data_IF_661815963784
#
_entry.id   IF_661815963784
#
_cell.length_a   1.000
_cell.length_b   1.000
_cell.length_c   1.000
_cell.angle_alpha   90.00
_cell.angle_beta   90.00
_cell.angle_gamma   90.00
#
_symmetry.space_group_name_H-M   'P 1'
#
loop_
_entity.id
_entity.type
_entity.pdbx_description
1 polymer ?
2 non-polymer ?
3 non-polymer ?
4 non-polymer ?
5 water ?
#
# COMPACT_ATOMS: atom_id res chain seq x y z
N UNK A 7 5.32 -6.84 -36.90
CA UNK A 7 4.53 -6.92 -35.68
C UNK A 7 5.42 -7.30 -34.49
N UNK A 8 6.16 -8.40 -34.63
CA UNK A 8 7.06 -8.86 -33.59
C UNK A 8 8.14 -7.82 -33.31
N UNK A 9 8.55 -7.12 -34.36
CA UNK A 9 9.53 -6.05 -34.23
C UNK A 9 8.90 -4.82 -33.57
N UNK A 10 7.59 -4.68 -33.72
CA UNK A 10 6.86 -3.55 -33.14
C UNK A 10 6.60 -3.79 -31.67
N UNK A 11 6.33 -5.05 -31.32
CA UNK A 11 6.09 -5.42 -29.93
C UNK A 11 7.36 -5.34 -29.09
N UNK A 12 8.49 -5.74 -29.69
CA UNK A 12 9.78 -5.64 -29.02
C UNK A 12 10.07 -4.19 -28.65
N UNK A 13 9.91 -3.30 -29.63
CA UNK A 13 10.20 -1.88 -29.44
C UNK A 13 9.31 -1.30 -28.35
N UNK A 14 8.03 -1.67 -28.38
CA UNK A 14 7.08 -1.23 -27.36
C UNK A 14 7.49 -1.71 -25.97
N UNK A 15 7.84 -2.98 -25.87
CA UNK A 15 8.29 -3.55 -24.60
C UNK A 15 9.59 -2.91 -24.14
N UNK A 16 10.49 -2.64 -25.09
CA UNK A 16 11.76 -1.99 -24.78
C UNK A 16 11.55 -0.61 -24.19
N UNK A 17 10.66 0.16 -24.80
CA UNK A 17 10.38 1.52 -24.38
C UNK A 17 9.67 1.56 -23.02
N UNK A 18 8.82 0.57 -22.77
CA UNK A 18 8.17 0.44 -21.48
C UNK A 18 9.19 0.24 -20.38
N UNK A 19 10.11 -0.71 -20.60
CA UNK A 19 11.17 -0.98 -19.63
C UNK A 19 12.07 0.22 -19.40
N UNK A 20 12.24 1.04 -20.43
CA UNK A 20 13.02 2.26 -20.32
C UNK A 20 12.37 3.27 -19.38
N UNK A 21 11.08 3.51 -19.58
CA UNK A 21 10.34 4.46 -18.74
C UNK A 21 10.20 3.93 -17.31
N UNK A 22 9.98 2.63 -17.18
CA UNK A 22 9.91 2.01 -15.85
C UNK A 22 11.28 2.06 -15.18
N UNK A 23 12.33 1.89 -15.97
CA UNK A 23 13.68 1.97 -15.47
C UNK A 23 14.03 3.35 -14.94
N UNK A 24 13.64 4.38 -15.69
CA UNK A 24 13.87 5.76 -15.30
C UNK A 24 13.15 6.09 -13.99
N UNK A 25 11.87 5.76 -13.94
CA UNK A 25 11.06 5.97 -12.73
C UNK A 25 11.61 5.19 -11.55
N UNK A 26 12.09 3.98 -11.81
CA UNK A 26 12.67 3.14 -10.76
C UNK A 26 13.98 3.73 -10.23
N UNK A 27 14.87 4.08 -11.15
CA UNK A 27 16.18 4.63 -10.80
C UNK A 27 16.06 5.88 -9.94
N UNK A 28 15.06 6.70 -10.24
CA UNK A 28 14.89 7.98 -9.56
C UNK A 28 14.01 7.88 -8.31
N UNK A 29 13.67 6.67 -7.92
CA UNK A 29 12.94 6.43 -6.68
C UNK A 29 11.49 6.86 -6.71
N UNK A 30 10.96 7.03 -7.92
CA UNK A 30 9.58 7.46 -8.08
C UNK A 30 8.61 6.32 -7.83
N UNK A 32 8.40 1.72 -6.76
CA UNK A 32 8.98 0.40 -6.52
C UNK A 32 8.18 -0.66 -7.27
N UNK A 33 8.88 -1.52 -7.99
CA UNK A 33 8.23 -2.61 -8.71
C UNK A 33 8.42 -3.94 -7.98
N UNK A 34 7.31 -4.59 -7.65
CA UNK A 34 7.35 -5.90 -7.01
C UNK A 34 6.40 -6.84 -7.74
N UNK A 35 6.96 -7.79 -8.49
CA UNK A 35 6.17 -8.66 -9.32
C UNK A 35 5.45 -7.85 -10.37
N UNK A 36 4.13 -7.99 -10.43
CA UNK A 36 3.32 -7.23 -11.38
C UNK A 36 2.75 -5.97 -10.73
N UNK A 37 3.13 -5.73 -9.48
CA UNK A 37 2.60 -4.59 -8.74
C UNK A 37 3.61 -3.45 -8.65
N UNK A 38 3.14 -2.23 -8.86
CA UNK A 38 3.97 -1.04 -8.71
C UNK A 38 3.48 -0.17 -7.56
N UNK A 39 4.37 0.17 -6.64
CA UNK A 39 4.03 1.04 -5.52
C UNK A 39 4.61 2.44 -5.74
N UNK A 40 3.86 3.45 -5.30
CA UNK A 40 4.33 4.83 -5.43
C UNK A 40 3.65 5.75 -4.42
N UNK A 41 4.33 6.84 -4.08
CA UNK A 41 3.75 7.82 -3.17
C UNK A 41 3.93 9.24 -3.72
N UNK A 42 3.04 10.15 -3.34
CA UNK A 42 3.19 11.55 -3.69
C UNK A 42 3.85 12.31 -2.53
N UNK A 43 4.20 11.56 -1.48
CA UNK A 43 4.90 12.11 -0.35
C UNK A 43 4.01 12.80 0.67
N UNK A 44 2.72 12.84 0.38
CA UNK A 44 1.76 13.54 1.25
C UNK A 44 1.26 12.69 2.41
N UNK A 45 0.97 13.35 3.53
CA UNK A 45 0.39 12.68 4.69
C UNK A 45 -1.02 13.18 4.95
N UNK A 46 -2.00 12.33 4.63
CA UNK A 46 -3.42 12.68 4.78
C UNK A 46 -4.18 11.49 5.35
N UNK A 47 -5.47 11.68 5.61
CA UNK A 47 -6.28 10.59 6.17
C UNK A 47 -6.69 9.52 5.15
N UNK A 48 -7.34 8.47 5.65
CA UNK A 48 -7.67 7.30 4.84
C UNK A 48 -8.49 7.64 3.60
N UNK A 49 -9.60 8.35 3.80
CA UNK A 49 -10.49 8.73 2.71
C UNK A 49 -9.75 9.53 1.65
N UNK A 50 -8.86 10.41 2.07
CA UNK A 50 -8.13 11.28 1.15
C UNK A 50 -7.13 10.47 0.32
N UNK A 51 -6.44 9.52 0.96
CA UNK A 51 -5.51 8.66 0.25
C UNK A 51 -6.24 7.82 -0.80
N UNK A 52 -7.39 7.27 -0.41
CA UNK A 52 -8.23 6.50 -1.32
C UNK A 52 -8.51 7.26 -2.60
N UNK A 53 -8.92 8.52 -2.45
CA UNK A 53 -9.29 9.35 -3.59
C UNK A 53 -8.09 9.65 -4.48
N UNK A 55 -5.30 7.96 -4.87
CA UNK A 55 -4.87 6.77 -5.59
C UNK A 55 -5.79 6.46 -6.78
N UNK A 56 -7.09 6.52 -6.56
CA UNK A 56 -8.05 6.24 -7.62
C UNK A 56 -8.05 7.31 -8.70
N UNK A 57 -7.74 8.55 -8.33
CA UNK A 57 -7.65 9.62 -9.31
C UNK A 57 -6.47 9.39 -10.24
N UNK A 58 -5.44 8.72 -9.72
CA UNK A 58 -4.24 8.42 -10.50
C UNK A 58 -4.40 7.11 -11.25
N UNK A 59 -5.55 6.46 -11.08
CA UNK A 59 -5.83 5.22 -11.77
C UNK A 59 -5.35 4.00 -11.01
N UNK A 60 -5.08 4.17 -9.72
CA UNK A 60 -4.61 3.08 -8.89
C UNK A 60 -5.48 2.86 -7.67
N UNK A 61 -4.91 2.20 -6.66
CA UNK A 61 -5.62 1.97 -5.41
C UNK A 61 -4.69 2.13 -4.23
N UNK A 62 -5.24 2.47 -3.08
CA UNK A 62 -4.47 2.54 -1.85
C UNK A 62 -3.76 1.20 -1.64
N UNK A 63 -2.47 1.26 -1.38
CA UNK A 63 -1.63 0.07 -1.36
C UNK A 63 -2.06 -0.96 -0.33
N UNK A 64 -1.94 -2.23 -0.70
CA UNK A 64 -2.16 -3.33 0.23
C UNK A 64 -1.22 -4.49 -0.09
N UNK A 65 -0.38 -4.87 0.88
CA UNK A 65 0.56 -5.97 0.67
C UNK A 65 -0.12 -7.33 0.83
N UNK A 66 0.17 -8.25 -0.07
CA UNK A 66 -0.41 -9.58 -0.02
C UNK A 66 0.67 -10.65 0.05
N UNK A 67 1.92 -10.21 -0.02
CA UNK A 67 3.08 -11.08 0.13
C UNK A 67 4.09 -10.40 1.05
N UNK A 68 5.01 -11.18 1.63
CA UNK A 68 6.09 -10.56 2.42
C UNK A 68 6.92 -9.57 1.61
N UNK A 69 7.15 -9.85 0.33
CA UNK A 69 7.95 -8.95 -0.49
C UNK A 69 7.23 -7.64 -0.77
N UNK A 70 5.92 -7.71 -0.98
CA UNK A 70 5.13 -6.49 -1.17
C UNK A 70 5.12 -5.68 0.12
N UNK A 71 5.04 -6.37 1.25
CA UNK A 71 5.02 -5.72 2.56
C UNK A 71 6.31 -4.96 2.83
N UNK A 72 7.45 -5.59 2.53
CA UNK A 72 8.75 -4.97 2.73
C UNK A 72 8.95 -3.77 1.81
N UNK A 73 8.38 -3.85 0.62
CA UNK A 73 8.44 -2.76 -0.34
C UNK A 73 7.76 -1.51 0.21
N UNK A 74 6.56 -1.69 0.75
CA UNK A 74 5.81 -0.59 1.35
C UNK A 74 6.51 -0.09 2.61
N UNK A 75 7.06 -1.03 3.39
CA UNK A 75 7.81 -0.70 4.59
C UNK A 75 8.99 0.22 4.29
N UNK A 76 9.68 -0.05 3.18
CA UNK A 76 10.83 0.75 2.78
C UNK A 76 10.41 2.18 2.43
N UNK A 77 9.22 2.34 1.87
CA UNK A 77 8.68 3.65 1.55
C UNK A 77 8.31 4.37 2.84
N UNK A 78 7.67 3.66 3.76
CA UNK A 78 7.33 4.19 5.06
C UNK A 78 8.60 4.65 5.78
N UNK A 79 9.63 3.83 5.70
CA UNK A 79 10.92 4.13 6.31
C UNK A 79 11.56 5.35 5.66
N UNK A 80 11.47 5.44 4.34
CA UNK A 80 12.07 6.53 3.59
C UNK A 80 11.48 7.89 3.97
N UNK A 81 10.17 7.93 4.18
CA UNK A 81 9.47 9.17 4.50
C UNK A 81 9.25 9.38 6.00
N UNK A 82 9.72 8.43 6.80
CA UNK A 82 9.62 8.51 8.26
C UNK A 82 8.18 8.73 8.73
N UNK A 83 7.27 7.94 8.18
CA UNK A 83 5.85 8.05 8.53
C UNK A 83 5.15 6.72 8.35
N UNK A 84 4.05 6.52 9.08
CA UNK A 84 3.27 5.30 8.94
C UNK A 84 2.40 5.38 7.69
N UNK A 85 1.96 4.22 7.22
CA UNK A 85 1.19 4.15 5.98
C UNK A 85 -0.15 3.47 6.21
N UNK A 86 -1.23 4.12 5.79
CA UNK A 86 -2.54 3.49 5.78
C UNK A 86 -2.58 2.44 4.67
N UNK A 87 -3.07 1.25 5.01
CA UNK A 87 -3.16 0.17 4.03
C UNK A 87 -4.59 0.00 3.51
N UNK A 88 -4.72 -0.70 2.40
CA UNK A 88 -6.02 -0.88 1.76
C UNK A 88 -6.86 -1.98 2.39
N UNK A 89 -7.27 -1.75 3.63
CA UNK A 89 -8.11 -2.71 4.35
C UNK A 89 -8.82 -2.03 5.51
N UNK A 90 -10.04 -2.49 5.82
CA UNK A 90 -10.79 -1.99 6.95
C UNK A 90 -11.48 -3.11 7.72
N UNK A 91 -11.82 -2.83 8.98
CA UNK A 91 -12.36 -3.84 9.88
C UNK A 91 -13.79 -4.23 9.52
N UNK A 92 -14.11 -5.52 9.66
CA UNK A 92 -15.47 -6.01 9.42
C UNK A 92 -16.40 -5.52 10.51
N UNK A 93 -17.58 -6.13 10.59
CA UNK A 93 -18.49 -5.85 11.69
C UNK A 93 -17.99 -6.55 12.94
N UNK A 94 -17.51 -7.78 12.77
CA UNK A 94 -16.88 -8.50 13.87
C UNK A 94 -15.49 -7.92 14.11
N UNK A 95 -15.25 -7.39 15.32
CA UNK A 95 -13.95 -6.82 15.67
C UNK A 95 -12.82 -7.83 15.50
N UNK A 96 -11.68 -7.38 15.00
CA UNK A 96 -10.53 -8.24 14.83
C UNK A 96 -10.47 -8.90 13.46
N UNK A 97 -11.56 -8.78 12.71
CA UNK A 97 -11.62 -9.30 11.34
C UNK A 97 -11.57 -8.16 10.34
N UNK A 98 -10.65 -8.27 9.38
CA UNK A 98 -10.43 -7.20 8.42
C UNK A 98 -10.61 -7.71 6.99
N UNK A 99 -11.01 -6.80 6.11
CA UNK A 99 -11.23 -7.16 4.71
C UNK A 99 -10.57 -6.17 3.75
N UNK A 100 -10.23 -6.65 2.56
CA UNK A 100 -9.78 -5.78 1.48
C UNK A 100 -10.97 -4.93 1.04
N UNK A 101 -10.71 -3.90 0.26
CA UNK A 101 -11.77 -2.95 -0.07
C UNK A 101 -12.80 -3.51 -1.05
N UNK A 102 -12.46 -4.62 -1.70
CA UNK A 102 -13.42 -5.30 -2.56
C UNK A 102 -14.38 -6.16 -1.74
N UNK A 103 -14.03 -6.39 -0.48
CA UNK A 103 -14.87 -7.13 0.43
C UNK A 103 -14.27 -8.43 0.93
N UNK A 104 -13.32 -8.97 0.16
CA UNK A 104 -12.68 -10.22 0.52
C UNK A 104 -11.90 -10.11 1.82
N UNK A 105 -11.96 -11.16 2.64
CA UNK A 105 -11.25 -11.15 3.92
C UNK A 105 -9.75 -11.20 3.70
N UNK A 106 -9.00 -10.54 4.59
CA UNK A 106 -7.55 -10.47 4.49
C UNK A 106 -6.88 -11.84 4.64
N UNK A 107 -5.95 -12.15 3.73
CA UNK A 107 -5.19 -13.38 3.82
C UNK A 107 -3.85 -13.13 4.51
N UNK A 108 -2.88 -12.60 3.77
CA UNK A 108 -1.58 -12.26 4.35
C UNK A 108 -1.73 -11.16 5.40
N UNK A 109 -1.13 -11.38 6.57
CA UNK A 109 -1.10 -10.36 7.61
C UNK A 109 0.30 -10.23 8.20
N UNK A 110 0.58 -9.10 8.82
CA UNK A 110 1.85 -8.88 9.50
C UNK A 110 1.66 -7.97 10.72
N UNK A 111 0.71 -8.35 11.57
CA UNK A 111 0.41 -7.55 12.76
C UNK A 111 1.59 -7.47 13.71
N UNK A 112 1.82 -6.29 14.26
CA UNK A 112 2.71 -6.15 15.40
C UNK A 112 2.10 -6.99 16.51
N UNK A 113 2.94 -7.66 17.32
CA UNK A 113 2.44 -8.56 18.37
C UNK A 113 1.40 -7.90 19.28
N UNK A 114 0.26 -8.54 19.44
CA UNK A 114 -0.81 -8.01 20.26
C UNK A 114 -1.90 -7.34 19.43
N UNK A 115 -1.55 -6.94 18.21
CA UNK A 115 -2.50 -6.31 17.30
C UNK A 115 -3.18 -7.37 16.44
N UNK A 116 -4.41 -7.08 15.98
CA UNK A 116 -5.20 -5.88 16.28
C UNK A 116 -5.96 -6.01 17.59
N UNK A 117 -6.07 -4.92 18.33
CA UNK A 117 -6.77 -4.93 19.60
C UNK A 117 -7.53 -3.64 19.87
N UNK A 118 -7.88 -2.92 18.80
CA UNK A 118 -8.62 -1.68 18.93
C UNK A 118 -10.06 -1.88 19.37
N UNK A 119 -10.46 -3.14 19.47
CA UNK A 119 -11.77 -3.53 19.98
C UNK A 119 -12.93 -3.00 19.13
N UNK A 120 -12.68 -2.86 17.83
CA UNK A 120 -13.71 -2.40 16.91
C UNK A 120 -13.77 -0.90 16.79
N UNK A 121 -12.94 -0.20 17.55
CA UNK A 121 -12.91 1.26 17.53
C UNK A 121 -11.86 1.78 16.56
N UNK A 122 -10.97 0.89 16.14
CA UNK A 122 -9.89 1.23 15.22
C UNK A 122 -10.05 0.46 13.92
N UNK A 123 -10.89 0.97 13.02
CA UNK A 123 -11.28 0.20 11.85
C UNK A 123 -10.29 0.23 10.68
N UNK A 124 -9.34 1.15 10.72
CA UNK A 124 -8.30 1.20 9.68
C UNK A 124 -7.03 0.47 10.11
N UNK A 125 -6.11 0.29 9.17
CA UNK A 125 -4.84 -0.39 9.44
C UNK A 125 -3.65 0.45 8.98
N UNK A 126 -2.71 0.68 9.88
CA UNK A 126 -1.51 1.43 9.55
C UNK A 126 -0.28 0.53 9.60
N UNK A 127 0.70 0.81 8.76
CA UNK A 127 1.95 0.07 8.79
C UNK A 127 3.04 0.89 9.47
N UNK A 128 3.65 0.31 10.50
CA UNK A 128 4.80 0.93 11.15
C UNK A 128 5.98 0.92 10.19
N UNK A 129 7.03 1.66 10.53
CA UNK A 129 8.19 1.75 9.64
C UNK A 129 8.98 0.44 9.57
N UNK A 130 8.79 -0.45 10.53
CA UNK A 130 9.43 -1.77 10.46
C UNK A 130 8.61 -2.77 9.65
N UNK A 131 7.45 -2.31 9.17
CA UNK A 131 6.62 -3.12 8.29
C UNK A 131 5.46 -3.83 8.96
N UNK A 132 5.45 -3.84 10.29
CA UNK A 132 4.38 -4.51 11.02
C UNK A 132 3.13 -3.64 11.08
N UNK A 133 1.98 -4.27 11.32
CA UNK A 133 0.69 -3.58 11.23
C UNK A 133 0.11 -3.22 12.59
N UNK A 134 -0.66 -2.13 12.60
CA UNK A 134 -1.43 -1.73 13.77
C UNK A 134 -2.81 -1.29 13.33
N UNK A 135 -3.85 -1.74 14.03
CA UNK A 135 -5.18 -1.23 13.73
C UNK A 135 -5.36 0.14 14.39
N UNK A 136 -5.98 1.06 13.67
CA UNK A 136 -5.97 2.46 14.05
C UNK A 136 -7.23 3.16 13.53
N UNK A 137 -7.58 4.29 14.13
CA UNK A 137 -8.65 5.13 13.61
C UNK A 137 -8.27 5.64 12.23
N UNK A 138 -9.27 6.01 11.43
CA UNK A 138 -9.02 6.34 10.03
C UNK A 138 -8.78 7.82 9.76
N UNK A 139 -8.61 8.61 10.81
CA UNK A 139 -8.58 10.07 10.66
C UNK A 139 -7.18 10.69 10.82
N UNK A 140 -6.17 9.85 11.03
CA UNK A 140 -4.81 10.35 11.22
C UNK A 140 -4.17 10.77 9.90
N UNK A 141 -3.07 11.53 9.99
CA UNK A 141 -2.31 11.89 8.81
C UNK A 141 -1.26 10.82 8.53
N UNK A 142 -1.42 10.12 7.40
CA UNK A 142 -0.53 9.02 7.05
C UNK A 142 -0.01 9.15 5.63
N UNK A 143 1.19 8.62 5.39
CA UNK A 143 1.80 8.64 4.07
C UNK A 143 0.91 7.95 3.05
N UNK A 144 0.61 8.65 1.96
CA UNK A 144 -0.23 8.12 0.90
C UNK A 144 0.57 7.24 -0.04
N UNK A 145 0.36 5.94 0.05
CA UNK A 145 1.04 4.99 -0.85
C UNK A 145 0.02 4.25 -1.70
N UNK A 146 0.23 4.28 -3.02
CA UNK A 146 -0.69 3.66 -3.95
C UNK A 146 -0.08 2.46 -4.65
N UNK A 147 -0.93 1.54 -5.10
CA UNK A 147 -0.48 0.44 -5.94
C UNK A 147 -1.14 0.54 -7.31
N UNK A 148 -0.41 0.16 -8.34
CA UNK A 148 -0.92 0.20 -9.70
C UNK A 148 -0.76 -1.16 -10.37
#
# INVERSE_FOLDING_TARGET
>A
AYLDEELQTELYEIKHQILQTMGVLSLQGSXLSVGDKVFSTNGQSVNFDTIKEXCTRAGGNIAVPRTPEENEAIASIAKKYNNYVYLGMIEDQTPGDFHYLDGASVSYTNWYPGEPRGQGKEKCVEMYTDGTWNDRGCLQYRLAVCEF
#
